data_IF_454405560268
#
_entry.id   IF_454405560268
#
_cell.length_a   1.000
_cell.length_b   1.000
_cell.length_c   1.000
_cell.angle_alpha   90.00
_cell.angle_beta   90.00
_cell.angle_gamma   90.00
#
_symmetry.space_group_name_H-M   'P 1'
#
loop_
_entity.id
_entity.type
_entity.pdbx_description
1 polymer ?
#
# COMPACT_ATOMS: atom_id res chain seq x y z
N UNK A 1 -4.57 -20.33 -15.43
CA UNK A 1 -3.28 -18.98 -15.43
C UNK A 1 -2.65 -19.39 -14.05
N UNK A 2 -1.42 -20.23 -14.56
CA UNK A 2 -0.44 -20.78 -12.75
C UNK A 2 0.16 -19.52 -12.94
N UNK A 3 -0.19 -18.79 -12.16
CA UNK A 3 0.58 -18.23 -11.93
C UNK A 3 1.95 -18.93 -11.23
N UNK A 4 3.20 -18.83 -11.49
CA UNK A 4 4.52 -19.15 -11.21
C UNK A 4 4.76 -19.20 -9.48
N UNK A 5 4.28 -20.14 -8.84
CA UNK A 5 4.18 -19.81 -7.30
C UNK A 5 5.30 -19.13 -6.72
N UNK A 6 5.74 -18.04 -6.30
CA UNK A 6 7.21 -18.02 -5.63
C UNK A 6 7.30 -19.34 -4.69
N UNK A 7 8.67 -19.21 -4.80
CA UNK A 7 9.08 -20.71 -3.70
C UNK A 7 8.81 -19.65 -2.23
N UNK A 8 8.54 -20.60 -1.39
CA UNK A 8 8.28 -20.10 0.08
C UNK A 8 9.50 -19.41 -0.02
N UNK A 9 10.47 -19.59 0.10
CA UNK A 9 11.97 -19.21 0.42
C UNK A 9 12.32 -17.87 -0.39
N UNK A 10 11.90 -17.61 -1.40
CA UNK A 10 11.69 -16.32 -2.14
C UNK A 10 10.77 -15.66 -1.64
N UNK A 11 9.46 -15.94 -0.76
CA UNK A 11 8.32 -14.94 -0.53
C UNK A 11 9.45 -14.29 0.74
N UNK A 12 10.17 -15.21 1.46
CA UNK A 12 10.81 -15.14 2.32
C UNK A 12 11.65 -14.04 2.66
N UNK A 13 12.53 -14.34 1.39
CA UNK A 13 13.84 -13.33 1.04
C UNK A 13 12.91 -11.76 0.61
N UNK A 14 12.22 -11.77 0.10
CA UNK A 14 11.50 -10.29 -0.62
C UNK A 14 11.42 -9.73 0.84
N UNK A 15 10.27 -10.41 1.67
CA UNK A 15 9.57 -10.32 2.42
C UNK A 15 10.62 -9.35 3.96
N UNK A 16 11.70 -10.09 3.75
CA UNK A 16 12.76 -9.72 4.82
C UNK A 16 13.60 -8.20 4.55
N UNK A 17 13.76 -8.46 2.99
CA UNK A 17 14.45 -7.19 2.25
C UNK A 17 13.49 -5.94 2.75
N UNK A 18 12.44 -6.42 2.29
CA UNK A 18 11.46 -4.80 2.05
C UNK A 18 11.12 -4.85 3.87
N UNK A 19 11.07 -5.57 4.62
CA UNK A 19 11.10 -5.43 6.24
C UNK A 19 12.16 -4.46 6.44
N UNK A 20 13.41 -4.74 6.07
CA UNK A 20 14.89 -4.15 6.56
C UNK A 20 14.46 -2.76 6.37
N UNK A 21 14.23 -2.74 5.05
CA UNK A 21 13.77 -1.06 4.46
C UNK A 21 12.82 -0.25 5.47
N UNK A 22 11.55 -1.08 5.38
CA UNK A 22 10.99 -0.21 6.59
C UNK A 22 11.40 0.08 7.68
N UNK A 23 12.31 -0.54 8.72
CA UNK A 23 13.18 -0.53 9.76
C UNK A 23 13.93 0.86 9.32
N UNK A 24 14.62 0.78 8.85
CA UNK A 24 15.62 1.91 8.09
C UNK A 24 15.02 3.17 8.09
N UNK A 25 13.66 3.01 7.26
CA UNK A 25 12.92 4.72 6.61
C UNK A 25 12.17 4.81 7.25
N UNK A 26 11.57 3.93 8.88
CA UNK A 26 11.22 4.19 10.31
C UNK A 26 11.83 5.14 10.43
N UNK A 27 13.17 4.88 11.40
CA UNK A 27 14.15 5.40 11.94
C UNK A 27 14.69 6.61 11.28
N UNK A 28 15.18 6.75 9.87
CA UNK A 28 15.76 7.49 8.86
C UNK A 28 14.26 8.95 8.88
N UNK A 29 13.00 8.15 8.43
CA UNK A 29 12.14 9.53 8.52
C UNK A 29 11.70 10.18 9.71
N UNK A 30 11.74 9.39 10.62
CA UNK A 30 11.50 10.06 12.17
C UNK A 30 11.98 11.36 12.46
N UNK A 31 13.55 11.24 11.55
CA UNK A 31 14.35 12.42 11.87
C UNK A 31 14.53 13.67 11.00
N UNK A 32 13.72 13.18 9.48
CA UNK A 32 13.15 14.19 8.82
C UNK A 32 12.08 14.76 9.20
N UNK A 33 11.63 15.95 9.77
CA UNK A 33 10.87 17.40 10.41
C UNK A 33 11.09 18.90 9.72
N UNK A 34 9.99 18.86 8.91
CA UNK A 34 10.19 20.27 8.35
C UNK A 34 8.51 20.67 8.96
N UNK A 35 8.57 21.75 10.02
CA UNK A 35 8.05 21.92 11.17
C UNK A 35 7.12 20.90 11.71
N UNK A 36 5.53 21.15 11.61
CA UNK A 36 5.07 19.90 12.22
C UNK A 36 4.56 18.69 11.34
N UNK A 37 4.99 18.63 10.45
CA UNK A 37 5.18 17.69 9.12
C UNK A 37 6.54 16.44 9.18
N UNK A 38 5.68 15.12 9.33
CA UNK A 38 6.91 14.02 9.80
C UNK A 38 6.84 13.86 8.18
N UNK A 39 7.98 13.34 7.36
CA UNK A 39 7.98 12.34 6.27
C UNK A 39 8.38 11.24 6.27
N UNK A 40 6.96 10.52 6.12
CA UNK A 40 6.62 9.08 6.17
C UNK A 40 6.62 8.61 4.75
N UNK A 41 8.19 7.26 4.74
CA UNK A 41 8.15 7.03 3.44
C UNK A 41 8.05 5.48 3.43
N UNK A 42 7.14 5.02 4.74
CA UNK A 42 7.15 3.90 5.13
C UNK A 42 5.84 3.21 4.21
N UNK A 43 5.16 4.08 4.35
CA UNK A 43 3.96 3.83 2.61
C UNK A 43 4.44 2.54 1.86
N UNK A 44 5.39 3.26 0.90
CA UNK A 44 6.10 2.78 -0.14
C UNK A 44 6.52 1.32 -0.28
N UNK A 45 6.91 0.44 0.71
CA UNK A 45 7.62 -0.58 0.91
C UNK A 45 6.14 -1.55 1.22
N UNK A 46 5.24 -0.91 1.90
CA UNK A 46 3.73 -2.01 2.04
C UNK A 46 3.60 -1.83 0.63
N UNK A 47 3.14 -0.98 0.31
CA UNK A 47 2.63 -1.36 -1.66
C UNK A 47 3.49 -2.05 -2.04
N UNK A 48 4.26 -2.02 -1.99
CA UNK A 48 5.27 -2.95 -2.83
C UNK A 48 5.39 -4.44 -2.24
N UNK A 49 5.40 -4.94 -1.20
CA UNK A 49 4.95 -5.96 -0.38
C UNK A 49 3.50 -6.45 -0.47
N UNK A 50 2.54 -5.36 -0.99
CA UNK A 50 1.31 -6.00 -0.98
C UNK A 50 1.15 -6.64 -2.77
N UNK A 51 1.50 -5.95 -3.59
CA UNK A 51 1.94 -5.88 -4.86
C UNK A 51 2.99 -7.46 -5.23
N UNK A 52 3.58 -7.21 -4.87
CA UNK A 52 4.86 -8.54 -5.26
C UNK A 52 4.63 -9.91 -4.55
N UNK A 53 4.18 -9.57 -2.98
CA UNK A 53 3.75 -10.88 -2.16
C UNK A 53 2.11 -11.35 -1.92
N UNK A 54 1.40 -10.68 -2.39
CA UNK A 54 -0.20 -10.31 -2.34
C UNK A 54 -0.35 -9.93 -0.87
N UNK A 55 -1.83 -9.97 -1.08
CA UNK A 55 -2.41 -9.22 0.17
C UNK A 55 -2.01 -9.75 1.54
N UNK A 56 -1.79 -10.70 2.13
CA UNK A 56 -1.58 -11.31 3.41
C UNK A 56 -0.33 -10.95 3.44
N UNK A 57 0.96 -10.77 2.95
CA UNK A 57 2.05 -10.09 3.00
C UNK A 57 2.20 -8.51 3.12
N UNK A 58 0.89 -7.68 2.18
CA UNK A 58 0.90 -6.36 2.45
C UNK A 58 0.53 -6.50 3.76
N UNK A 59 -0.84 -6.74 4.78
CA UNK A 59 -0.90 -6.67 5.82
C UNK A 59 0.06 -7.00 6.86
N UNK A 60 0.55 -8.09 6.55
CA UNK A 60 1.50 -8.73 7.80
C UNK A 60 2.67 -7.43 7.73
N UNK A 61 2.97 -6.80 6.42
CA UNK A 61 3.89 -6.01 5.96
C UNK A 61 3.34 -4.41 6.90
N UNK A 62 2.48 -4.13 6.45
CA UNK A 62 1.59 -2.97 7.60
C UNK A 62 1.25 -3.32 9.09
N UNK A 63 1.53 -4.46 9.23
CA UNK A 63 1.00 -4.83 10.61
C UNK A 63 2.20 -4.35 11.46
N UNK A 64 3.42 -5.13 11.60
CA UNK A 64 5.22 -4.70 11.33
C UNK A 64 5.34 -3.19 11.58
N UNK A 65 5.26 -2.62 10.48
CA UNK A 65 5.20 -0.91 10.60
C UNK A 65 4.26 -0.12 11.72
N UNK A 66 3.07 -0.65 11.66
CA UNK A 66 2.04 -0.37 12.94
C UNK A 66 3.03 -0.80 14.58
N UNK A 67 3.28 -2.02 14.52
CA UNK A 67 4.41 -2.30 15.71
C UNK A 67 5.44 -1.27 15.72
N UNK A 68 6.02 -1.16 14.99
CA UNK A 68 7.43 -0.11 14.60
C UNK A 68 6.82 1.54 14.93
N UNK A 69 5.86 1.99 14.65
CA UNK A 69 5.10 3.09 15.01
C UNK A 69 4.69 3.36 16.33
N UNK A 70 3.84 1.97 16.92
CA UNK A 70 3.81 2.30 18.31
C UNK A 70 4.87 2.34 19.21
N UNK A 71 5.79 1.20 18.96
CA UNK A 71 7.16 1.23 19.62
C UNK A 71 7.52 2.96 19.63
N UNK A 72 7.77 3.21 18.39
CA UNK A 72 8.49 4.74 18.36
C UNK A 72 7.89 5.66 19.90
N UNK A 73 6.69 5.57 19.29
CA UNK A 73 5.68 6.43 20.49
C UNK A 73 6.40 6.05 21.75
N UNK A 74 5.59 4.62 21.96
CA UNK A 74 6.32 4.41 23.55
C UNK A 74 7.68 4.42 24.02
N UNK A 75 8.67 4.93 23.66
CA UNK A 75 9.83 4.90 23.79
C UNK A 75 10.48 6.38 23.80
N UNK A 76 9.27 7.22 23.16
CA UNK A 76 9.33 8.91 23.28
C UNK A 76 9.68 9.12 21.73
N UNK A 77 10.28 8.47 20.86
CA UNK A 77 10.72 9.12 19.64
C UNK A 77 9.90 10.02 18.97
N UNK A 78 8.13 9.46 18.97
CA UNK A 78 7.42 9.85 18.46
C UNK A 78 6.69 10.60 19.59
N UNK A 79 6.81 12.08 19.46
CA UNK A 79 6.01 12.66 21.05
C UNK A 79 4.19 12.56 20.42
N UNK A 80 4.00 13.02 19.61
CA UNK A 80 2.15 12.79 19.38
C UNK A 80 1.82 11.64 19.86
N UNK A 81 2.38 10.28 19.27
CA UNK A 81 1.92 8.60 19.99
C UNK A 81 2.13 8.69 21.00
N UNK A 82 3.33 9.40 21.31
CA UNK A 82 3.73 9.35 22.83
C UNK A 82 2.89 10.07 23.91
N UNK A 83 1.72 10.97 23.71
CA UNK A 83 0.75 11.92 24.35
C UNK A 83 -0.42 11.08 24.38
N UNK A 84 -0.55 10.47 23.70
CA UNK A 84 -1.78 9.55 23.20
C UNK A 84 -1.91 8.03 24.01
N UNK A 85 -0.33 7.33 23.94
CA UNK A 85 -0.61 6.53 24.68
C UNK A 85 -0.55 6.95 26.34
N UNK A 86 -0.06 7.67 26.40
CA UNK A 86 -0.27 7.74 28.20
C UNK A 86 -1.70 7.91 28.35
N UNK A 87 -2.76 8.73 27.79
CA UNK A 87 -3.51 8.82 27.88
C UNK A 87 -4.55 7.86 27.64
N UNK A 88 -4.37 6.90 26.49
CA UNK A 88 -5.04 5.91 26.04
C UNK A 88 -4.33 4.68 25.57
N UNK A 89 -3.13 4.22 26.28
CA UNK A 89 -3.13 3.34 25.42
C UNK A 89 -3.45 1.97 24.72
N UNK A 90 -4.62 1.78 25.30
CA UNK A 90 -5.36 0.78 24.10
C UNK A 90 -5.83 1.31 22.99
N UNK A 91 -6.90 2.57 23.06
CA UNK A 91 -6.87 3.02 21.75
C UNK A 91 -5.95 2.96 20.60
N UNK A 92 -4.37 3.54 20.93
CA UNK A 92 -3.26 4.23 20.20
C UNK A 92 -3.10 3.13 19.54
N UNK A 93 -2.63 2.47 20.49
CA UNK A 93 -2.45 0.58 20.38
C UNK A 93 -3.22 -0.13 19.10
N UNK A 94 -4.35 -0.14 19.31
CA UNK A 94 -5.04 -0.31 18.45
C UNK A 94 -5.31 0.34 16.73
N UNK A 95 -4.81 1.61 16.92
CA UNK A 95 -4.83 3.12 15.81
C UNK A 95 -3.89 2.51 14.73
N UNK A 96 -2.72 2.45 15.45
CA UNK A 96 -1.19 2.23 15.15
C UNK A 96 -1.12 1.00 14.42
N UNK A 97 -1.63 0.04 15.05
CA UNK A 97 -1.75 -2.05 14.08
C UNK A 97 -2.62 -1.38 13.17
N UNK A 98 -3.84 -1.14 13.48
CA UNK A 98 -4.86 -1.37 12.34
C UNK A 98 -5.04 -0.69 11.07
N UNK A 99 -4.33 0.69 11.05
CA UNK A 99 -4.26 1.66 10.01
C UNK A 99 -3.34 1.04 8.81
N UNK A 100 -2.26 0.99 9.47
CA UNK A 100 -1.42 0.21 8.31
C UNK A 100 -1.53 -1.29 8.29
N UNK A 101 -1.92 -2.54 9.09
CA UNK A 101 -2.22 -3.26 8.23
C UNK A 101 -3.41 -3.71 7.46
N UNK A 102 -4.41 -2.53 7.71
CA UNK A 102 -5.74 -2.58 6.61
C UNK A 102 -5.15 -1.96 5.33
N UNK A 103 -4.40 -0.63 5.26
CA UNK A 103 -3.71 0.06 4.41
C UNK A 103 -3.07 -0.69 3.44
N UNK A 104 -1.99 -2.06 4.21
CA UNK A 104 -1.27 -2.85 3.06
C UNK A 104 -2.23 -3.95 2.76
N UNK A 105 -3.04 -4.34 3.41
CA UNK A 105 -4.20 -5.29 2.76
C UNK A 105 -4.93 -5.35 1.53
N UNK A 106 -5.45 -3.30 1.73
CA UNK A 106 -6.39 -3.05 1.10
C UNK A 106 -5.61 -2.53 -0.67
N UNK A 107 -4.56 -1.99 -0.17
CA UNK A 107 -3.50 -1.49 -1.46
C UNK A 107 -3.20 -3.03 -2.28
N UNK A 108 -3.09 -4.10 -1.50
CA UNK A 108 -2.99 -5.39 -2.23
C UNK A 108 -3.97 -5.75 -3.36
N UNK A 109 -4.86 -5.77 -2.20
CA UNK A 109 -5.95 -6.44 -3.16
C UNK A 109 -6.73 -5.06 -4.08
N UNK A 110 -6.41 -3.90 -4.14
CA UNK A 110 -7.28 -2.65 -5.29
C UNK A 110 -6.04 -3.06 -6.25
N UNK A 111 -4.70 -3.67 -6.44
CA UNK A 111 -3.56 -4.21 -7.33
C UNK A 111 -4.47 -5.33 -7.96
N UNK A 112 -4.63 -5.89 -7.52
CA UNK A 112 -4.91 -7.78 -7.52
C UNK A 112 -6.39 -7.15 -8.70
N UNK A 113 -7.37 -6.27 -8.09
CA UNK A 113 -8.69 -6.00 -8.92
C UNK A 113 -8.02 -5.41 -10.49
N UNK A 114 -7.48 -4.40 -10.09
CA UNK A 114 -6.78 -3.87 -11.53
C UNK A 114 -5.82 -4.07 -12.02
N UNK A 115 -5.04 -4.46 -11.91
CA UNK A 115 -3.84 -4.77 -12.88
C UNK A 115 -4.48 -5.80 -13.93
N UNK A 116 -5.49 -6.60 -13.44
CA UNK A 116 -5.61 -7.60 -14.95
C UNK A 116 -6.22 -6.52 -16.21
N UNK A 117 -6.49 -5.38 -16.19
CA UNK A 117 -6.77 -4.77 -17.11
C UNK A 117 -5.28 -3.78 -17.60
N UNK A 118 -4.95 -3.32 -16.62
CA UNK A 118 -3.98 -1.92 -16.50
C UNK A 118 -2.93 -1.86 -15.44
N UNK A 119 -1.94 -2.58 -15.85
CA UNK A 119 -0.95 -3.21 -14.88
C UNK A 119 -0.48 -1.51 -14.32
N UNK A 120 0.12 -1.00 -15.06
CA UNK A 120 0.23 0.40 -14.90
C UNK A 120 -0.39 1.73 -13.81
N UNK A 121 -1.96 1.51 -14.41
CA UNK A 121 -2.94 1.81 -13.56
C UNK A 121 -3.66 1.04 -11.91
N UNK A 122 -3.24 -0.10 -12.40
CA UNK A 122 -3.22 -1.04 -10.76
C UNK A 122 -2.25 -0.21 -9.65
N UNK A 123 -1.28 -0.17 -10.27
CA UNK A 123 0.23 0.46 -9.46
C UNK A 123 0.00 1.52 -9.06
N UNK A 124 -0.49 2.55 -9.72
CA UNK A 124 -1.10 4.25 -9.36
C UNK A 124 -2.28 3.91 -8.17
N UNK A 125 -2.77 3.24 -8.42
CA UNK A 125 -4.17 3.12 -7.95
C UNK A 125 -4.45 2.87 -6.36
N UNK A 126 -3.09 1.80 -6.36
CA UNK A 126 -2.89 0.51 -5.20
C UNK A 126 -2.02 1.82 -4.40
N UNK A 127 -0.52 2.31 -4.91
CA UNK A 127 0.33 3.75 -4.42
C UNK A 127 -0.92 4.85 -3.93
N UNK A 128 -2.09 5.20 -4.19
CA UNK A 128 -2.62 6.02 -3.31
C UNK A 128 -3.98 5.95 -3.11
N UNK A 129 -4.34 4.44 -2.91
CA UNK A 129 -5.06 3.95 -1.77
C UNK A 129 -4.59 3.54 -0.21
N UNK A 130 -3.31 3.17 -0.38
CA UNK A 130 -2.46 3.07 0.99
C UNK A 130 -2.65 4.00 1.76
N UNK A 131 -2.30 5.28 1.38
CA UNK A 131 -2.26 6.34 2.27
C UNK A 131 -3.99 6.67 2.37
N UNK A 132 -4.71 6.66 1.59
CA UNK A 132 -6.27 6.77 1.85
C UNK A 132 -6.67 6.07 2.86
N UNK A 133 -6.42 4.78 3.04
CA UNK A 133 -7.15 3.87 4.20
C UNK A 133 -6.06 4.23 5.45
N UNK A 134 -4.37 4.17 5.04
CA UNK A 134 -4.08 4.43 6.51
C UNK A 134 -4.43 5.64 7.35
N UNK A 135 -4.31 7.01 6.83
CA UNK A 135 -5.32 7.53 7.20
C UNK A 135 -6.79 8.28 7.43
N UNK A 136 -7.86 7.37 7.20
CA UNK A 136 -9.03 7.12 7.10
C UNK A 136 -9.28 6.62 8.70
N UNK A 137 -8.49 5.63 8.37
CA UNK A 137 -8.49 4.36 9.88
C UNK A 137 -7.90 5.34 10.59
N UNK A 138 -6.71 6.37 10.57
CA UNK A 138 -5.94 7.04 11.89
C UNK A 138 -6.91 8.44 11.95
N UNK A 139 -7.90 9.61 11.28
CA UNK A 139 -9.08 9.74 11.51
C UNK A 139 -10.08 9.66 12.36
N UNK A 140 -10.59 8.16 12.37
CA UNK A 140 -11.59 7.34 12.83
C UNK A 140 -11.12 6.99 14.26
N UNK A 141 -9.74 6.93 14.63
CA UNK A 141 -9.16 6.47 15.50
C UNK A 141 -8.80 7.98 16.48
N UNK A 142 -8.85 8.59 15.91
CA UNK A 142 -8.36 10.32 16.43
C UNK A 142 -9.89 11.00 16.69
N UNK A 143 -11.10 10.32 16.49
CA UNK A 143 -12.27 10.82 16.75
C UNK A 143 -12.46 9.98 18.23
N UNK A 144 -12.29 8.90 18.42
CA UNK A 144 -12.14 8.22 19.85
C UNK A 144 -11.24 8.64 20.97
N UNK A 145 -10.46 9.62 20.27
CA UNK A 145 -9.28 10.22 20.98
C UNK A 145 -9.59 11.35 21.85
N UNK A 146 -10.50 12.16 20.70
CA UNK A 146 -11.19 13.33 21.23
C UNK A 146 -10.87 14.27 22.38
N UNK A 147 -11.31 13.65 23.38
CA UNK A 147 -10.86 14.46 24.62
C UNK A 147 -9.38 14.33 24.86
N UNK A 148 -8.66 13.06 24.82
CA UNK A 148 -7.03 13.18 25.06
C UNK A 148 -6.61 14.36 24.09
N UNK A 149 -6.88 14.41 22.47
CA UNK A 149 -6.25 15.56 22.06
C UNK A 149 -6.56 17.14 22.49
N UNK A 150 -7.95 17.56 22.79
CA UNK A 150 -8.16 18.78 23.73
C UNK A 150 -7.44 18.89 24.70
N UNK A 151 -7.11 17.51 26.18
CA UNK A 151 -6.43 17.73 27.06
C UNK A 151 -5.15 17.58 26.99
N UNK A 152 -4.63 17.33 25.85
CA UNK A 152 -2.65 17.76 25.60
C UNK A 152 -2.66 18.54 24.15
N UNK A 153 -3.97 19.90 24.27
CA UNK A 153 -3.44 20.97 23.72
C UNK A 153 -3.38 20.59 22.03
N UNK A 154 -3.60 19.51 21.34
CA UNK A 154 -3.22 19.37 19.75
C UNK A 154 -4.43 19.65 19.37
N UNK A 155 -5.58 20.21 19.72
CA UNK A 155 -6.73 20.68 19.42
C UNK A 155 -7.33 21.40 19.97
N UNK A 156 -8.19 22.69 19.58
CA UNK A 156 -8.78 23.00 20.36
C UNK A 156 -10.43 23.11 21.04
N UNK A 157 -10.65 22.92 22.32
CA UNK A 157 -12.06 22.45 23.08
C UNK A 157 -13.16 23.33 22.58
N UNK A 158 -12.67 24.41 21.53
CA UNK A 158 -13.72 24.97 20.98
C UNK A 158 -13.81 25.16 19.41
N UNK A 159 -13.20 24.39 18.90
CA UNK A 159 -13.28 23.84 17.36
C UNK A 159 -13.76 22.76 17.18
N UNK A 160 -14.77 22.59 16.21
CA UNK A 160 -14.97 21.57 15.53
C UNK A 160 -13.98 20.57 15.56
N UNK A 161 -14.39 18.97 16.38
CA UNK A 161 -13.33 18.42 16.52
C UNK A 161 -13.19 17.83 15.01
N UNK A 162 -14.24 17.72 14.15
CA UNK A 162 -13.78 17.12 12.86
C UNK A 162 -12.50 18.49 12.12
N UNK A 163 -12.79 19.54 12.05
CA UNK A 163 -12.08 20.74 11.48
C UNK A 163 -10.48 20.36 12.13
N UNK A 164 -10.13 20.33 13.31
CA UNK A 164 -9.20 20.33 14.02
C UNK A 164 -8.56 18.79 14.19
N UNK A 165 -8.86 17.85 13.82
CA UNK A 165 -8.02 16.48 13.62
C UNK A 165 -7.84 16.42 11.89
N UNK A 166 -8.92 17.28 11.23
CA UNK A 166 -8.67 16.70 9.36
C UNK A 166 -7.72 17.75 9.02
N UNK A 167 -7.76 18.65 9.55
CA UNK A 167 -6.89 19.99 8.97
C UNK A 167 -6.05 19.95 9.99
N UNK A 168 -5.81 20.43 11.50
CA UNK A 168 -4.74 20.71 12.16
C UNK A 168 -3.61 19.43 12.15
N UNK A 169 -4.09 18.12 11.94
CA UNK A 169 -3.14 16.96 12.81
C UNK A 169 -3.12 16.26 11.43
N UNK A 170 -4.33 16.06 10.36
CA UNK A 170 -3.79 15.09 9.88
C UNK A 170 -3.70 15.76 8.28
N UNK A 171 -4.19 17.11 7.51
CA UNK A 171 -3.86 17.26 6.32
C UNK A 171 -3.11 17.50 5.61
N UNK A 172 -1.80 18.19 6.16
CA UNK A 172 -0.55 18.36 5.23
C UNK A 172 0.32 16.95 5.43
N UNK A 173 0.50 16.27 6.19
CA UNK A 173 0.92 14.92 6.59
C UNK A 173 0.06 14.12 5.39
N UNK A 174 -1.55 13.84 4.91
CA UNK A 174 -1.45 13.12 4.35
C UNK A 174 -1.63 13.82 2.56
N UNK A 175 -1.62 14.93 2.44
CA UNK A 175 -1.78 15.55 0.72
C UNK A 175 -0.03 15.25 0.97
N UNK A 176 0.81 15.21 1.55
CA UNK A 176 2.07 14.73 1.38
C UNK A 176 2.51 13.46 1.23
N UNK A 177 2.16 12.62 2.16
CA UNK A 177 2.00 11.19 2.07
C UNK A 177 1.42 10.74 0.56
N UNK A 178 -0.15 10.87 0.23
CA UNK A 178 -0.87 10.86 -0.99
C UNK A 178 0.52 11.01 -2.25
N UNK A 179 1.23 12.52 -2.37
CA UNK A 179 1.07 13.18 -3.25
C UNK A 179 2.62 12.30 -3.76
N UNK A 180 3.16 12.02 -2.53
CA UNK A 180 4.45 11.38 -2.77
C UNK A 180 4.36 9.67 -3.52
N UNK A 181 3.46 8.99 -2.80
CA UNK A 181 3.17 7.80 -3.19
C UNK A 181 2.42 7.57 -4.36
N UNK A 182 1.98 8.67 -5.43
CA UNK A 182 1.55 8.77 -6.70
C UNK A 182 3.12 9.48 -7.52
N UNK A 183 3.61 10.39 -7.00
CA UNK A 183 4.83 10.71 -7.38
C UNK A 183 6.10 9.52 -7.78
N UNK A 184 5.57 8.62 -7.08
CA UNK A 184 6.88 7.65 -6.65
C UNK A 184 6.08 6.06 -7.34
N UNK A 185 4.76 6.62 -8.05
CA UNK A 185 4.15 5.21 -8.83
C UNK A 185 5.57 4.60 -9.77
N UNK A 186 5.72 5.02 -10.91
CA UNK A 186 6.73 4.89 -11.56
C UNK A 186 7.46 4.02 -11.15
N UNK A 187 8.25 4.45 -9.87
CA UNK A 187 9.51 4.01 -9.61
C UNK A 187 8.91 2.32 -8.80
N UNK A 188 7.85 2.65 -8.61
CA UNK A 188 7.70 1.23 -7.66
C UNK A 188 6.80 0.04 -9.16
N UNK A 189 6.22 0.79 -10.08
CA UNK A 189 5.99 -0.09 -11.14
C UNK A 189 7.10 -0.22 -11.77
N UNK A 190 8.45 0.39 -11.75
CA UNK A 190 9.68 -0.43 -12.64
C UNK A 190 10.38 -1.66 -11.96
N UNK A 191 10.15 -1.33 -10.38
CA UNK A 191 10.47 -2.08 -9.42
C UNK A 191 9.78 -3.59 -9.58
N UNK A 192 8.55 -3.68 -9.76
CA UNK A 192 7.57 -4.56 -9.97
C UNK A 192 8.21 -5.70 -11.39
N UNK A 193 8.46 -4.78 -12.18
CA UNK A 193 8.77 -5.26 -13.33
C UNK A 193 9.93 -5.88 -13.77
N UNK A 194 10.65 -5.52 -13.04
CA UNK A 194 12.26 -6.01 -12.84
C UNK A 194 12.07 -7.51 -12.01
N UNK A 195 11.67 -7.12 -10.75
CA UNK A 195 11.15 -8.15 -9.86
C UNK A 195 10.60 -9.59 -10.31
N UNK A 196 9.75 -9.00 -11.46
CA UNK A 196 8.68 -10.07 -12.41
C UNK A 196 9.44 -10.70 -13.38
N UNK A 197 10.16 -10.23 -14.27
CA UNK A 197 11.39 -10.64 -15.30
C UNK A 197 12.47 -11.35 -14.35
N UNK A 198 12.97 -10.92 -13.32
CA UNK A 198 13.84 -11.80 -12.64
C UNK A 198 13.43 -13.29 -11.80
N UNK A 199 11.75 -13.12 -11.90
CA UNK A 199 11.00 -14.52 -11.43
C UNK A 199 10.71 -15.01 -12.59
N UNK A 200 11.02 -14.61 -14.17
CA UNK A 200 10.35 -15.45 -15.07
C UNK A 200 8.89 -15.48 -15.35
N UNK A 201 8.46 -14.07 -14.59
CA UNK A 201 6.67 -14.08 -14.83
C UNK A 201 6.37 -13.29 -15.98
N UNK A 202 6.93 -12.68 -16.25
CA UNK A 202 7.05 -11.75 -17.60
C UNK A 202 6.78 -12.91 -19.27
N UNK A 203 7.99 -13.67 -19.31
CA UNK A 203 8.45 -14.94 -20.20
C UNK A 203 7.07 -15.52 -20.48
N UNK A 204 6.54 -16.04 -19.40
CA UNK A 204 4.98 -16.95 -19.57
C UNK A 204 3.46 -16.21 -19.84
N UNK A 205 3.90 -14.47 -19.43
CA UNK A 205 2.52 -13.68 -19.85
C UNK A 205 2.73 -13.57 -21.50
N UNK A 206 4.05 -13.66 -21.90
CA UNK A 206 4.08 -12.96 -23.52
C UNK A 206 3.88 -14.12 -24.21
N UNK A 207 4.72 -15.53 -23.82
CA UNK A 207 4.35 -16.88 -24.73
C UNK A 207 2.67 -17.09 -24.21
N UNK A 208 1.68 -16.88 -23.24
CA UNK A 208 0.20 -17.16 -23.41
C UNK A 208 -0.15 -16.07 -23.95
N UNK A 209 0.12 -14.83 -24.47
CA UNK A 209 -0.43 -14.03 -24.90
C UNK A 209 -0.28 -14.23 -26.31
N UNK A 210 0.67 -14.75 -26.69
CA UNK A 210 1.37 -15.08 -28.42
C UNK A 210 0.49 -16.56 -28.88
N UNK A 211 0.42 -17.38 -27.69
CA UNK A 211 -0.47 -18.34 -27.69
C UNK A 211 -2.08 -18.33 -27.61
N UNK A 212 -2.65 -17.30 -26.81
CA UNK A 212 -3.99 -16.86 -27.35
C UNK A 212 -4.30 -15.96 -28.79
N UNK A 213 -3.46 -14.86 -28.86
CA UNK A 213 -3.06 -14.79 -30.62
C UNK A 213 -3.38 -15.47 -31.64
N UNK A 214 -2.56 -16.77 -31.80
CA UNK A 214 -2.49 -18.04 -32.32
C UNK A 214 -3.74 -18.53 -32.73
N UNK A 215 -3.93 -18.69 -31.37
CA UNK A 215 -5.40 -19.37 -31.09
C UNK A 215 -6.69 -18.85 -32.17
N UNK A 216 -6.35 -17.37 -31.90
CA UNK A 216 -7.78 -16.40 -32.55
C UNK A 216 -7.77 -16.35 -34.13
N UNK A 217 -6.69 -16.27 -34.01
CA UNK A 217 -6.05 -16.37 -35.97
C UNK A 217 -6.01 -17.67 -36.16
N UNK A 218 -6.26 -18.86 -35.84
CA UNK A 218 -6.41 -19.93 -36.37
C UNK A 218 -8.41 -20.13 -36.29
N UNK A 219 -8.95 -19.30 -35.45
CA UNK A 219 -10.28 -19.53 -35.25
C UNK A 219 -10.57 -19.11 -36.21
N UNK A 220 -10.25 -17.46 -36.37
CA UNK A 220 -10.81 -16.69 -37.29
C UNK A 220 -10.63 -17.11 -38.84
N UNK A 221 -9.53 -17.65 -38.92
CA UNK A 221 -9.45 -18.84 -40.46
C UNK A 221 -10.33 -19.79 -40.45
N UNK A 222 -10.49 -20.50 -39.59
CA UNK A 222 -11.13 -21.48 -39.61
C UNK A 222 -13.12 -20.81 -39.62
N UNK A 223 -13.18 -20.33 -39.18
CA UNK A 223 -14.62 -19.33 -39.53
C UNK A 223 -14.68 -18.68 -40.63
N UNK A 224 -13.58 -18.73 -41.52
CA UNK A 224 -13.99 -18.08 -43.21
C UNK A 224 -13.99 -19.19 -43.94
N UNK A 225 -13.49 -20.30 -43.68
CA UNK A 225 -13.22 -21.95 -44.63
C UNK A 225 -14.49 -22.29 -44.74
N UNK A 226 -15.12 -21.94 -43.50
CA UNK A 226 -16.47 -22.57 -43.18
C UNK A 226 -17.74 -21.80 -43.91
N UNK A 227 -17.35 -20.96 -43.84
CA UNK A 227 -18.43 -19.36 -44.64
C UNK A 227 -18.03 -19.67 -46.49
N UNK A 228 -17.05 -19.66 -46.63
CA UNK A 228 -16.50 -20.22 -48.36
C UNK A 228 -17.23 -21.35 -48.91
N UNK A 229 -16.92 -22.49 -48.06
CA UNK A 229 -17.38 -23.54 -48.39
C UNK A 229 -19.08 -23.70 -48.44
N UNK A 230 -20.10 -23.11 -47.64
CA UNK A 230 -21.28 -22.85 -47.73
C UNK A 230 -21.84 -21.96 -48.91
N UNK A 231 -20.89 -20.76 -49.67
CA UNK A 231 -21.12 -20.16 -50.68
C UNK A 231 -20.82 -21.15 -52.10
N UNK A 232 -20.31 -21.95 -52.00
CA UNK A 232 -19.83 -22.75 -53.15
C UNK A 232 -20.95 -24.09 -53.30
N UNK A 233 -22.19 -24.39 -52.76
CA UNK A 233 -22.90 -24.93 -52.74
C UNK A 233 -24.47 -24.28 -52.76
#
# INVERSE_FOLDING_TARGET
METTKLSKAKKLAYFAILTAIVLILQFTGSAIKIGAVTFNFVLIPIVLCGILLGWVYGALMGFIVGLVVLLSGVIGMDGFTNVLFAENPLVITLVCILKTTLAGAVGALVYKVLHKKHEYLGTVVSAASVPVVNTGVFILGMFLMKNALVKSGFIDGGTSALYGICVGIVGINFVFEFLLNIILAPAIYKVIQVVDKSLGRNDYAEETEKSEEQAEDKNEYLAEDKTNEKEEQ
#
